data_IF_625823946287
#
_entry.id   IF_625823946287
#
_cell.length_a   1.000
_cell.length_b   1.000
_cell.length_c   1.000
_cell.angle_alpha   90.00
_cell.angle_beta   90.00
_cell.angle_gamma   90.00
#
_symmetry.space_group_name_H-M   'P 1'
#
loop_
_entity.id
_entity.type
_entity.pdbx_description
1 polymer ?
#
# COMPACT_ATOMS: atom_id res chain seq x y z
N UNK A 1 33.80 16.64 -5.76
CA UNK A 1 33.41 17.59 -6.42
C UNK A 1 32.28 17.55 -6.40
N UNK A 2 32.01 18.80 -5.39
CA UNK A 2 30.27 19.43 -5.06
C UNK A 2 29.73 19.81 -5.69
N UNK A 3 28.35 19.68 -6.05
CA UNK A 3 27.46 20.62 -7.16
C UNK A 3 26.53 21.76 -6.52
N UNK A 4 26.77 22.97 -6.88
CA UNK A 4 26.50 24.03 -6.71
C UNK A 4 24.69 24.05 -6.60
N UNK A 5 24.27 23.57 -6.59
CA UNK A 5 22.77 23.37 -6.32
C UNK A 5 21.82 23.17 -5.42
N UNK A 6 23.20 22.03 -4.61
CA UNK A 6 22.22 21.32 -3.53
C UNK A 6 22.51 22.33 -2.50
N UNK A 7 22.82 23.91 -2.40
CA UNK A 7 22.42 24.53 -1.13
C UNK A 7 21.84 25.55 -1.30
N UNK A 8 21.30 25.90 -2.04
CA UNK A 8 20.34 26.88 -2.45
C UNK A 8 19.33 26.53 -2.14
N UNK A 9 18.73 27.36 -1.19
CA UNK A 9 17.45 27.58 0.10
C UNK A 9 17.26 26.58 1.18
N UNK A 10 18.87 25.41 1.88
CA UNK A 10 18.76 25.41 2.95
C UNK A 10 19.26 25.43 3.89
N UNK A 11 18.78 26.43 5.00
CA UNK A 11 19.37 27.22 5.74
C UNK A 11 18.86 25.65 7.23
N UNK A 12 20.21 25.74 7.67
CA UNK A 12 20.25 24.73 9.21
C UNK A 12 19.67 25.15 9.88
N UNK A 13 18.45 24.33 10.78
CA UNK A 13 18.49 24.54 12.33
C UNK A 13 19.04 24.94 13.08
N UNK A 14 19.39 25.88 13.55
CA UNK A 14 20.08 26.23 14.80
C UNK A 14 19.66 25.56 15.89
N UNK A 15 20.85 24.56 16.32
CA UNK A 15 20.57 23.85 17.69
C UNK A 15 21.11 24.67 18.99
N UNK A 16 19.87 25.07 19.58
CA UNK A 16 19.76 25.34 20.47
C UNK A 16 19.96 24.17 21.49
N UNK A 17 21.10 24.43 22.20
CA UNK A 17 21.39 23.76 23.11
C UNK A 17 20.68 24.04 24.40
N UNK A 18 19.62 23.39 25.17
CA UNK A 18 19.49 23.35 26.31
C UNK A 18 18.38 22.30 26.92
N UNK A 19 19.61 21.08 27.66
CA UNK A 19 18.89 19.84 28.63
C UNK A 19 18.22 20.02 29.24
N UNK A 20 16.73 20.32 29.09
CA UNK A 20 15.98 19.73 30.57
C UNK A 20 15.52 18.58 30.25
N UNK A 21 16.65 17.33 30.37
CA UNK A 21 16.02 15.63 30.62
C UNK A 21 14.66 15.90 31.92
N UNK A 22 13.71 16.32 31.56
CA UNK A 22 12.72 16.23 32.12
C UNK A 22 11.89 15.26 32.13
N UNK A 23 12.01 14.05 32.21
CA UNK A 23 10.98 12.65 32.73
C UNK A 23 9.40 13.30 32.08
N UNK A 24 8.83 12.91 31.37
CA UNK A 24 7.76 13.04 31.50
C UNK A 24 7.16 11.46 30.71
N UNK A 25 7.16 10.48 32.21
CA UNK A 25 6.58 9.48 31.98
C UNK A 25 4.99 9.50 31.94
N UNK A 26 4.78 8.63 30.56
CA UNK A 26 3.38 8.17 30.64
C UNK A 26 2.37 8.63 31.18
N UNK A 27 1.97 9.86 30.59
CA UNK A 27 0.38 9.83 30.28
C UNK A 27 0.05 10.63 29.31
N UNK A 28 -0.29 9.16 28.07
CA UNK A 28 -1.76 9.61 27.48
C UNK A 28 -1.65 8.12 26.45
N UNK A 29 -1.83 7.09 27.47
CA UNK A 29 -2.32 5.62 26.54
C UNK A 29 -3.54 5.75 27.25
N UNK A 30 -4.67 6.57 26.70
CA UNK A 30 -5.60 6.47 26.37
C UNK A 30 -6.56 6.75 24.96
N UNK A 31 -5.90 7.02 23.89
CA UNK A 31 -6.11 7.45 22.51
C UNK A 31 -5.21 7.21 21.19
N UNK A 32 -3.95 6.40 21.61
CA UNK A 32 -3.16 6.15 20.69
C UNK A 32 -3.69 5.54 19.46
N UNK A 33 -4.57 6.36 18.58
CA UNK A 33 -5.08 5.78 17.38
C UNK A 33 -4.41 5.10 16.57
N UNK A 34 -4.57 3.66 16.41
CA UNK A 34 -3.93 2.52 15.75
C UNK A 34 -3.66 3.28 14.67
N UNK A 35 -2.01 3.72 14.09
CA UNK A 35 -1.74 4.48 12.80
C UNK A 35 -1.35 2.89 11.71
N UNK A 36 -1.12 3.07 10.71
CA UNK A 36 -0.70 2.38 9.57
C UNK A 36 0.84 2.69 9.89
N UNK A 37 1.88 1.31 9.21
CA UNK A 37 3.25 1.63 9.30
C UNK A 37 3.76 1.92 8.14
N UNK A 38 4.48 3.13 8.51
CA UNK A 38 5.36 4.05 7.70
C UNK A 38 6.25 4.08 6.97
N UNK A 39 5.54 3.85 5.33
CA UNK A 39 6.88 4.18 4.98
C UNK A 39 7.94 4.93 4.14
N UNK A 40 8.95 4.79 4.86
CA UNK A 40 10.11 5.58 4.75
C UNK A 40 10.47 5.66 3.21
N UNK A 41 11.86 6.75 2.63
CA UNK A 41 11.84 6.69 1.57
C UNK A 41 12.60 5.74 0.54
N UNK A 42 13.44 4.97 1.50
CA UNK A 42 14.79 3.55 0.79
C UNK A 42 13.22 2.22 0.66
N UNK A 43 12.29 2.58 1.35
CA UNK A 43 11.22 1.46 1.15
C UNK A 43 10.36 1.66 0.12
N UNK A 44 10.12 2.90 -0.59
CA UNK A 44 9.67 3.08 -1.82
C UNK A 44 10.21 2.99 -2.56
N UNK A 45 11.69 3.35 -2.62
CA UNK A 45 12.67 3.41 -3.64
C UNK A 45 12.67 1.39 -3.82
N UNK A 46 12.51 0.88 -2.82
CA UNK A 46 12.97 -0.42 -3.51
C UNK A 46 11.44 -1.12 -3.75
N UNK A 47 10.15 -0.32 -3.31
CA UNK A 47 9.08 -1.40 -4.44
C UNK A 47 9.28 -1.10 -5.78
N UNK A 48 10.67 0.07 -6.12
CA UNK A 48 10.58 0.43 -7.52
C UNK A 48 10.26 -1.34 -8.87
N UNK A 49 9.68 -1.77 -10.01
CA UNK A 49 10.13 -2.49 -10.86
C UNK A 49 11.42 -2.66 -11.17
N UNK A 50 11.99 -1.39 -11.35
CA UNK A 50 13.84 -1.55 -12.20
C UNK A 50 14.59 -2.35 -10.75
N UNK A 51 14.46 -1.97 -9.50
CA UNK A 51 14.99 -2.77 -7.98
C UNK A 51 14.47 -4.11 -8.23
N UNK A 52 13.41 -5.05 -9.27
CA UNK A 52 12.77 -6.43 -8.58
C UNK A 52 13.36 -7.19 -9.33
N UNK A 53 14.10 -8.04 -8.86
CA UNK A 53 14.94 -9.08 -9.70
C UNK A 53 14.32 -10.50 -10.04
N UNK A 54 12.93 -10.49 -9.40
CA UNK A 54 12.39 -11.56 -9.75
C UNK A 54 11.73 -12.16 -11.11
N UNK A 55 11.96 -10.89 -11.83
CA UNK A 55 11.93 -11.41 -13.25
C UNK A 55 12.70 -12.12 -14.25
N UNK A 56 14.13 -12.22 -13.27
CA UNK A 56 15.49 -12.79 -13.81
C UNK A 56 15.05 -14.59 -13.59
N UNK A 57 13.54 -14.61 -12.79
CA UNK A 57 13.73 -16.16 -12.38
C UNK A 57 12.26 -16.51 -12.77
N UNK A 58 11.30 -15.58 -13.72
CA UNK A 58 10.22 -15.75 -14.33
C UNK A 58 10.12 -16.67 -15.21
N UNK A 59 9.31 -18.03 -15.90
CA UNK A 59 9.27 -18.31 -16.98
C UNK A 59 8.04 -17.27 -17.48
N UNK A 60 8.21 -17.06 -18.99
CA UNK A 60 7.61 -16.08 -19.82
C UNK A 60 6.04 -15.90 -19.77
N UNK A 61 5.70 -17.22 -19.05
CA UNK A 61 4.30 -18.13 -19.05
C UNK A 61 3.33 -16.82 -17.92
N UNK A 62 4.09 -16.52 -16.65
CA UNK A 62 3.58 -15.98 -15.65
C UNK A 62 4.52 -14.37 -15.33
N UNK A 63 3.89 -13.85 -16.27
CA UNK A 63 4.65 -11.94 -16.54
C UNK A 63 3.19 -11.10 -15.24
N UNK A 64 2.46 -12.00 -15.35
CA UNK A 64 1.67 -11.39 -14.23
C UNK A 64 1.91 -10.94 -13.01
N UNK A 65 1.70 -9.52 -13.00
CA UNK A 65 2.17 -9.21 -11.06
C UNK A 65 1.09 -9.03 -10.18
N UNK A 66 1.66 -10.29 -9.09
CA UNK A 66 0.43 -10.70 -8.31
C UNK A 66 0.08 -9.88 -7.36
N UNK A 67 1.15 -8.31 -7.18
CA UNK A 67 0.57 -7.32 -6.54
C UNK A 67 0.50 -6.13 -7.35
N UNK A 68 -0.50 -5.20 -6.92
CA UNK A 68 -1.39 -4.01 -7.25
C UNK A 68 -0.89 -3.07 -6.71
N UNK A 69 -0.30 -1.86 -6.53
CA UNK A 69 -0.65 -0.97 -5.56
C UNK A 69 -1.18 0.25 -5.74
N UNK A 70 -1.83 1.41 -5.24
CA UNK A 70 -2.32 2.95 -5.47
C UNK A 70 -1.85 3.32 -3.89
N UNK A 71 -2.12 4.86 -4.90
CA UNK A 71 -1.82 5.61 -3.76
C UNK A 71 -3.21 6.12 -2.93
N UNK A 72 -3.70 6.51 -2.18
CA UNK A 72 -4.66 7.97 -1.35
C UNK A 72 -4.29 8.77 -0.30
N UNK A 73 -5.68 10.02 -0.39
CA UNK A 73 -5.17 11.27 0.76
C UNK A 73 -5.95 10.52 1.37
N UNK A 74 -7.07 9.80 1.38
CA UNK A 74 -7.83 9.21 2.46
C UNK A 74 -7.65 8.67 3.31
N UNK A 75 -8.10 8.70 5.08
CA UNK A 75 -7.62 8.30 5.89
C UNK A 75 -7.85 6.92 6.23
N UNK A 76 -6.38 6.17 6.74
CA UNK A 76 -6.61 5.02 6.54
C UNK A 76 -7.96 4.15 7.32
N UNK A 77 -8.54 4.76 7.67
CA UNK A 77 -9.71 4.09 8.45
C UNK A 77 -10.78 3.98 7.25
N UNK A 78 -10.72 5.28 6.44
CA UNK A 78 -11.80 5.38 4.98
C UNK A 78 -11.22 4.37 4.20
N UNK A 79 -9.94 4.16 4.01
CA UNK A 79 -9.15 2.57 3.21
C UNK A 79 -10.07 1.82 3.50
N UNK A 80 -9.48 1.59 4.65
CA UNK A 80 -10.18 0.24 5.44
C UNK A 80 -11.55 -0.11 5.18
N UNK A 81 -12.36 0.88 5.26
CA UNK A 81 -14.24 0.75 5.46
C UNK A 81 -14.20 0.54 4.00
N UNK A 82 -14.02 1.23 2.51
CA UNK A 82 -14.20 1.12 1.70
C UNK A 82 -13.69 -0.04 0.55
N UNK A 83 -12.50 -0.77 1.78
CA UNK A 83 -12.21 -1.89 1.46
C UNK A 83 -12.91 -3.45 1.71
N UNK A 84 -13.46 -3.36 2.82
CA UNK A 84 -14.75 -3.85 3.52
C UNK A 84 -15.97 -4.03 3.03
N UNK A 85 -16.55 -2.26 2.42
CA UNK A 85 -17.89 -2.46 1.21
C UNK A 85 -17.43 -3.19 -0.03
N UNK A 86 -15.99 -3.29 -0.87
CA UNK A 86 -16.17 -3.94 -1.93
C UNK A 86 -16.16 -5.51 -1.88
N UNK A 87 -15.15 -5.72 -0.40
CA UNK A 87 -15.16 -7.28 -0.44
C UNK A 87 -16.40 -8.10 0.04
N UNK A 88 -17.23 -7.09 0.68
CA UNK A 88 -18.96 -6.96 0.86
C UNK A 88 -19.83 -7.52 -0.58
N UNK A 89 -19.55 -6.51 -1.48
CA UNK A 89 -20.05 -6.08 -2.65
C UNK A 89 -20.09 -7.60 -3.83
N UNK A 90 -18.46 -7.53 -3.21
CA UNK A 90 -18.38 -9.07 -4.70
C UNK A 90 -18.11 -9.98 -3.51
N UNK A 91 -19.14 -10.78 -2.82
CA UNK A 91 -18.42 -12.02 -1.83
C UNK A 91 -17.13 -12.60 -1.71
N UNK A 92 -16.57 -11.91 -0.97
CA UNK A 92 -15.00 -11.77 -0.36
C UNK A 92 -15.74 -11.70 1.06
N UNK A 93 -15.13 -12.82 1.78
CA UNK A 93 -14.55 -12.53 3.26
C UNK A 93 -13.26 -11.60 3.97
N UNK A 94 -13.99 -10.60 4.52
CA UNK A 94 -12.97 -10.03 5.26
C UNK A 94 -12.59 -9.80 6.68
N UNK A 95 -11.20 -10.09 6.41
CA UNK A 95 -10.69 -10.45 8.14
C UNK A 95 -9.29 -9.15 8.13
N UNK A 96 -10.21 -8.38 8.80
CA UNK A 96 -8.96 -7.56 9.89
C UNK A 96 -7.92 -7.89 10.70
N UNK A 97 -6.62 -8.01 10.23
CA UNK A 97 -5.32 -8.33 10.98
C UNK A 97 -5.17 -7.14 12.39
N UNK A 98 -4.06 -7.79 12.91
CA UNK A 98 -3.21 -5.91 13.53
C UNK A 98 -2.22 -5.52 12.29
N UNK A 99 -2.07 -4.09 12.58
CA UNK A 99 -1.12 -3.26 11.87
C UNK A 99 -1.84 -2.85 10.48
N UNK A 100 -2.99 -2.78 10.29
CA UNK A 100 -3.58 -1.98 9.37
C UNK A 100 -3.39 -2.96 7.87
N UNK A 101 -3.27 -4.41 7.99
CA UNK A 101 -3.71 -5.34 7.21
C UNK A 101 -5.02 -5.98 7.09
N UNK A 102 -5.69 -6.48 5.85
CA UNK A 102 -6.38 -7.02 5.84
C UNK A 102 -6.27 -8.37 4.63
N UNK A 103 -7.20 -9.51 5.22
CA UNK A 103 -7.27 -10.60 4.27
C UNK A 103 -8.44 -10.84 3.61
N UNK A 104 -8.91 -10.39 2.02
CA UNK A 104 -9.92 -10.58 1.69
C UNK A 104 -9.97 -12.07 0.95
N UNK A 105 -10.70 -12.59 1.03
CA UNK A 105 -10.87 -14.38 0.35
C UNK A 105 -12.10 -14.60 -0.27
N UNK A 106 -12.08 -14.85 -1.34
CA UNK A 106 -13.11 -14.98 -2.50
C UNK A 106 -14.25 -16.21 -1.44
N UNK A 107 -15.15 -16.30 -1.92
CA UNK A 107 -16.04 -17.35 -1.56
C UNK A 107 -16.82 -18.71 -2.72
N UNK A 108 -15.85 -18.07 -3.93
CA UNK A 108 -16.00 -19.27 -5.48
C UNK A 108 -14.78 -19.59 -5.47
N UNK A 109 -14.91 -21.56 -5.27
CA UNK A 109 -13.45 -21.91 -5.97
C UNK A 109 -13.36 -21.95 -7.18
N UNK A 110 -12.23 -21.49 -7.76
CA UNK A 110 -11.74 -21.19 -8.93
C UNK A 110 -10.85 -22.42 -9.65
N UNK A 111 -10.13 -22.11 -10.39
CA UNK A 111 -9.38 -23.49 -10.94
C UNK A 111 -8.13 -24.09 -10.17
N UNK A 112 -7.51 -22.64 -9.12
CA UNK A 112 -6.67 -23.12 -8.53
C UNK A 112 -7.21 -23.22 -6.98
N UNK A 113 -8.31 -23.12 -6.68
CA UNK A 113 -8.69 -22.59 -5.65
C UNK A 113 -9.14 -21.28 -5.38
N UNK A 114 -10.05 -21.11 -4.04
CA UNK A 114 -10.54 -19.37 -3.69
C UNK A 114 -9.43 -18.56 -3.82
N UNK A 115 -10.09 -17.24 -4.46
CA UNK A 115 -9.00 -16.18 -4.85
C UNK A 115 -8.65 -15.80 -3.21
N UNK A 116 -7.46 -15.40 -3.00
CA UNK A 116 -7.00 -14.80 -2.04
C UNK A 116 -6.14 -13.39 -1.93
N UNK A 117 -6.51 -12.61 -1.58
CA UNK A 117 -5.73 -11.33 -1.58
C UNK A 117 -5.64 -11.09 -0.13
N UNK A 118 -4.57 -10.05 -0.11
CA UNK A 118 -4.22 -9.53 1.24
C UNK A 118 -3.90 -8.11 0.54
N UNK A 119 -4.15 -7.13 1.37
CA UNK A 119 -3.93 -5.58 1.50
C UNK A 119 -3.36 -4.91 2.53
N UNK A 120 -2.28 -4.20 2.33
CA UNK A 120 -1.71 -3.45 3.85
C UNK A 120 -1.73 -2.14 3.23
N UNK A 121 -2.00 -1.61 3.86
CA UNK A 121 -2.30 0.01 3.86
C UNK A 121 -0.64 1.00 5.19
N UNK A 122 -0.12 1.51 3.98
CA UNK A 122 0.96 2.00 4.21
C UNK A 122 1.24 3.55 4.73
N UNK A 123 1.42 4.47 5.47
CA UNK A 123 1.98 5.76 5.49
C UNK A 123 3.09 6.36 5.30
N UNK A 124 2.66 7.15 3.94
CA UNK A 124 4.17 8.01 3.52
C UNK A 124 4.37 9.48 4.08
N UNK A 125 3.50 10.03 4.44
CA UNK A 125 3.26 11.44 4.68
C UNK A 125 2.05 11.31 5.62
N UNK A 126 1.79 12.24 6.51
CA UNK A 126 0.05 11.93 7.64
C UNK A 126 -1.11 11.89 6.96
N UNK A 127 -0.82 12.59 5.85
CA UNK A 127 -2.07 12.77 4.30
C UNK A 127 -1.66 11.79 3.28
N UNK A 128 -0.83 10.86 3.12
CA UNK A 128 -0.65 10.37 2.05
C UNK A 128 -0.49 8.95 2.44
N UNK A 129 -1.51 7.61 1.95
CA UNK A 129 -1.12 6.56 1.90
C UNK A 129 -0.65 5.62 0.83
N UNK A 130 0.02 4.61 0.81
CA UNK A 130 0.05 3.56 0.12
C UNK A 130 -0.49 2.43 -0.11
N UNK A 131 -1.35 1.78 -0.75
CA UNK A 131 -2.36 0.83 -0.08
C UNK A 131 -1.49 -0.39 -1.19
N UNK A 132 -0.84 -1.71 -0.42
CA UNK A 132 -0.23 -2.88 -1.23
C UNK A 132 -1.87 -3.86 -1.38
N UNK A 133 -1.38 -4.45 -2.53
CA UNK A 133 -2.96 -5.60 -2.85
C UNK A 133 -2.01 -6.84 -3.13
N UNK A 134 -1.68 -8.16 -2.56
CA UNK A 134 -1.05 -8.63 -2.97
C UNK A 134 -2.04 -10.20 -3.28
N UNK A 135 -1.67 -10.72 -4.33
CA UNK A 135 -2.51 -12.14 -4.56
C UNK A 135 -1.77 -13.31 -3.71
N UNK A 136 -2.56 -13.98 -2.29
CA UNK A 136 -1.79 -14.88 -1.55
C UNK A 136 -2.78 -16.14 -2.08
N UNK A 137 -3.47 -16.31 -3.03
CA UNK A 137 -3.99 -17.38 -3.67
C UNK A 137 -4.89 -17.51 -4.52
N UNK A 138 -5.24 -18.64 -5.17
CA UNK A 138 -6.14 -18.88 -6.31
C UNK A 138 -5.22 -18.48 -7.51
N UNK A 139 -6.52 -18.56 -8.76
CA UNK A 139 -5.65 -18.22 -10.23
C UNK A 139 -5.22 -16.63 -9.86
N UNK A 140 -4.10 -16.85 -11.23
CA UNK A 140 -4.05 -15.43 -11.52
C UNK A 140 -4.64 -14.66 -12.43
N UNK A 141 -4.99 -15.57 -13.18
CA UNK A 141 -6.40 -14.41 -14.47
C UNK A 141 -7.71 -14.23 -13.53
N UNK A 142 -7.87 -15.01 -12.82
CA UNK A 142 -8.80 -14.47 -12.25
C UNK A 142 -8.38 -13.38 -11.26
N UNK A 143 -7.54 -13.44 -10.37
CA UNK A 143 -7.36 -12.39 -9.47
C UNK A 143 -6.96 -10.56 -10.47
N UNK A 144 -6.13 -11.13 -12.15
CA UNK A 144 -5.86 -9.88 -12.97
C UNK A 144 -7.60 -9.41 -13.22
N UNK A 145 -8.48 -10.46 -13.49
CA UNK A 145 -9.83 -10.23 -14.03
C UNK A 145 -10.43 -9.39 -12.69
N UNK A 146 -10.32 -9.73 -11.76
CA UNK A 146 -11.15 -8.99 -10.58
C UNK A 146 -10.77 -8.13 -10.36
N UNK A 147 -9.45 -7.63 -10.48
CA UNK A 147 -8.64 -6.50 -10.14
C UNK A 147 -9.21 -5.28 -11.28
N UNK A 148 -8.89 -5.47 -12.18
CA UNK A 148 -9.62 -5.11 -13.23
C UNK A 148 -10.89 -4.24 -13.48
N UNK A 149 -11.90 -5.38 -13.87
CA UNK A 149 -13.21 -5.34 -13.45
C UNK A 149 -14.08 -4.64 -12.52
N UNK A 150 -13.62 -5.24 -11.72
CA UNK A 150 -14.45 -5.25 -9.89
C UNK A 150 -13.70 -4.09 -8.71
N UNK A 151 -12.21 -4.43 -8.57
CA UNK A 151 -11.47 -3.57 -7.75
C UNK A 151 -11.36 -2.14 -8.17
N UNK A 152 -10.59 -2.33 -9.49
CA UNK A 152 -10.48 -0.82 -9.70
C UNK A 152 -11.23 0.78 -9.67
N UNK A 153 -12.46 -0.25 -10.46
CA UNK A 153 -13.82 0.31 -10.45
C UNK A 153 -14.62 0.50 -9.13
N UNK A 154 -14.44 -0.04 -8.33
CA UNK A 154 -15.07 0.09 -7.19
C UNK A 154 -14.05 1.27 -5.83
N UNK A 155 -12.76 1.08 -6.03
CA UNK A 155 -11.79 1.99 -5.46
C UNK A 155 -11.67 3.19 -6.30
N UNK A 156 -12.55 3.92 -7.59
CA UNK A 156 -12.05 5.12 -7.58
C UNK A 156 -12.23 6.27 -6.85
N UNK A 157 -13.02 6.69 -6.02
CA UNK A 157 -13.26 7.17 -5.12
C UNK A 157 -12.46 7.49 -4.06
N UNK A 158 -11.43 6.46 -4.48
CA UNK A 158 -10.51 6.69 -2.83
C UNK A 158 -8.97 6.92 -3.56
N UNK A 159 -9.02 6.08 -4.52
CA UNK A 159 -7.70 6.31 -5.15
C UNK A 159 -7.01 7.46 -5.79
N UNK A 160 -5.81 8.17 -5.78
CA UNK A 160 -5.42 9.21 -6.79
C UNK A 160 -4.21 8.51 -7.73
N UNK A 161 -3.50 7.41 -7.34
CA UNK A 161 -2.79 7.34 -8.86
C UNK A 161 -2.53 5.80 -8.95
N UNK A 162 -3.32 4.68 -9.61
CA UNK A 162 -2.69 3.10 -9.70
C UNK A 162 -0.83 3.25 -10.11
N UNK A 163 -0.14 2.04 -9.52
CA UNK A 163 1.11 1.86 -10.03
C UNK A 163 1.24 1.21 -10.71
N UNK A 164 2.00 1.37 -11.72
CA UNK A 164 2.09 0.28 -13.44
C UNK A 164 0.81 1.18 -14.27
N UNK A 165 0.42 2.26 -14.51
CA UNK A 165 -0.37 2.97 -15.36
C UNK A 165 0.56 3.17 -16.12
N UNK A 166 0.93 2.36 -17.51
CA UNK A 166 1.32 2.86 -18.84
C UNK A 166 0.28 2.85 -19.77
N UNK A 167 0.11 4.25 -20.12
CA UNK A 167 -0.73 4.28 -21.39
C UNK A 167 -0.12 3.56 -22.48
N UNK A 168 -0.75 2.37 -22.87
CA UNK A 168 -1.02 2.01 -24.02
C UNK A 168 -0.60 2.87 -24.99
N UNK A 169 0.54 3.01 -25.89
CA UNK A 169 1.17 3.86 -26.91
C UNK A 169 0.08 3.33 -28.15
N UNK A 170 -0.75 4.38 -28.45
CA UNK A 170 -1.73 3.84 -30.03
C UNK A 170 -0.28 4.13 -30.72
#
# INVERSE_FOLDING_TARGET
MEVPWFRLGFKRPQADTDVNVGLLDDVDSAFCVPKPACLNAFDIISLSPGFNLSGLFKNDVLKQEDESRFTSTQPASSIMSKLEEIASLFRFSFKKSKDFKVKLQGSEQGRKGHLSIDAEIFEVTPSLFVVELRKTGGDTLEYSKFCSQDLRPGLKDIVLTWDGNRPEKE
#
